data_IF_951928825608
#
_entry.id   IF_951928825608
#
_cell.length_a   1.000
_cell.length_b   1.000
_cell.length_c   1.000
_cell.angle_alpha   90.00
_cell.angle_beta   90.00
_cell.angle_gamma   90.00
#
_symmetry.space_group_name_H-M   'P 1'
#
loop_
_entity.id
_entity.type
_entity.pdbx_description
1 polymer ?
#
# COMPACT_ATOMS: atom_id res chain seq x y z
N UNK A 1 17.25 -13.57 35.23
CA UNK A 1 18.39 -13.61 36.16
C UNK A 1 17.74 -12.49 36.66
N UNK A 2 18.39 -11.22 35.83
CA UNK A 2 17.21 -9.84 35.59
C UNK A 2 15.67 -9.66 36.28
N UNK A 3 14.70 -10.40 35.62
CA UNK A 3 13.90 -10.38 36.34
C UNK A 3 13.35 -10.87 37.46
N UNK A 4 14.10 -12.01 37.99
CA UNK A 4 13.77 -11.86 39.80
C UNK A 4 14.29 -11.02 40.51
N UNK A 5 15.83 -10.27 39.79
CA UNK A 5 15.85 -9.11 41.17
C UNK A 5 15.16 -7.76 40.55
N UNK A 6 14.01 -7.44 39.40
CA UNK A 6 13.50 -6.77 39.81
C UNK A 6 12.18 -7.27 40.47
N UNK A 7 11.61 -8.16 40.32
CA UNK A 7 10.50 -8.65 40.93
C UNK A 7 10.70 -8.59 42.81
N UNK A 8 12.01 -8.96 42.71
CA UNK A 8 12.39 -8.95 44.25
C UNK A 8 12.58 -7.16 45.09
N UNK A 9 12.69 -6.31 43.86
CA UNK A 9 13.03 -4.79 44.28
C UNK A 9 11.23 -4.53 44.17
N UNK A 10 10.02 -4.55 43.26
CA UNK A 10 9.17 -4.33 43.32
C UNK A 10 8.64 -4.61 44.09
N UNK A 11 8.43 -6.02 45.23
CA UNK A 11 7.85 -7.09 46.01
C UNK A 11 8.56 -5.99 47.26
N UNK A 12 9.47 -5.63 47.32
CA UNK A 12 9.51 -5.03 48.63
C UNK A 12 9.35 -3.31 48.82
N UNK A 13 8.84 -3.07 47.76
CA UNK A 13 8.40 -1.50 47.38
C UNK A 13 6.82 -1.50 47.62
N UNK A 14 6.45 -2.49 47.25
CA UNK A 14 5.18 -2.95 47.74
C UNK A 14 4.66 -3.38 48.88
N UNK A 15 5.55 -3.89 49.57
CA UNK A 15 5.37 -4.14 51.02
C UNK A 15 5.26 -3.02 52.11
N UNK A 16 5.66 -2.09 51.61
CA UNK A 16 6.40 -0.58 52.38
C UNK A 16 5.39 0.22 51.95
N UNK A 17 4.87 0.15 50.82
CA UNK A 17 3.57 1.17 50.42
C UNK A 17 2.23 0.78 51.21
N UNK A 18 2.23 -0.64 50.94
CA UNK A 18 0.99 -0.93 51.36
C UNK A 18 0.67 -1.28 52.99
N UNK A 19 1.96 -0.90 53.52
CA UNK A 19 1.81 -0.26 54.90
C UNK A 19 1.49 0.96 55.21
N UNK A 20 2.03 1.77 54.46
CA UNK A 20 2.08 2.98 54.43
C UNK A 20 0.35 3.40 53.68
N UNK A 21 -0.02 2.63 53.40
CA UNK A 21 -1.76 3.23 52.44
C UNK A 21 -2.61 2.61 53.86
N UNK A 22 -2.37 0.94 54.54
CA UNK A 22 -3.32 0.79 55.58
C UNK A 22 -3.41 2.02 56.54
N UNK A 23 -2.15 3.01 56.72
CA UNK A 23 -1.85 3.98 58.11
C UNK A 23 -2.91 5.14 57.77
N UNK A 24 -2.85 5.43 56.32
CA UNK A 24 -4.01 6.69 55.70
C UNK A 24 -5.78 6.27 56.36
N UNK A 25 -6.11 7.52 56.82
CA UNK A 25 -7.56 7.79 56.49
C UNK A 25 -8.22 7.26 55.45
N UNK A 26 -9.47 7.02 55.43
CA UNK A 26 -10.27 6.43 54.01
C UNK A 26 -10.35 7.04 52.94
N UNK A 27 -9.90 8.94 53.07
CA UNK A 27 -10.06 9.77 51.95
C UNK A 27 -8.96 9.41 51.30
N UNK A 28 -7.90 9.21 52.20
CA UNK A 28 -6.52 8.92 51.28
C UNK A 28 -6.02 7.64 50.94
N UNK A 29 -6.87 6.55 51.14
CA UNK A 29 -7.02 5.65 50.62
C UNK A 29 -7.42 5.41 49.44
N UNK A 30 -8.75 5.89 48.83
CA UNK A 30 -9.64 6.05 47.88
C UNK A 30 -8.91 7.07 47.02
N UNK A 31 -8.15 8.20 47.46
CA UNK A 31 -7.42 9.27 46.99
C UNK A 31 -5.81 8.42 45.66
N UNK A 32 -5.61 7.62 46.71
CA UNK A 32 -3.94 6.72 46.85
C UNK A 32 -4.53 5.51 45.41
N UNK A 33 -5.81 5.16 45.30
CA UNK A 33 -6.13 4.29 44.42
C UNK A 33 -6.22 4.97 43.13
N UNK A 34 -7.49 5.99 42.86
CA UNK A 34 -7.66 6.48 42.11
C UNK A 34 -6.05 7.24 41.64
N UNK A 35 -5.36 7.34 41.77
CA UNK A 35 -3.99 7.99 41.48
C UNK A 35 -3.45 6.93 40.91
N UNK A 36 -3.75 5.63 41.58
CA UNK A 36 -2.82 4.11 40.78
C UNK A 36 -3.55 3.88 39.84
N UNK A 37 -4.60 4.03 39.68
CA UNK A 37 -5.56 3.72 38.59
C UNK A 37 -5.41 4.93 36.99
N UNK A 38 -4.71 6.15 37.39
CA UNK A 38 -4.82 6.68 36.44
C UNK A 38 -3.64 6.55 35.85
N UNK A 39 -2.26 6.41 36.55
CA UNK A 39 -1.01 5.98 36.29
C UNK A 39 -1.12 4.65 35.35
N UNK A 40 -2.13 4.51 35.59
CA UNK A 40 -1.75 2.98 34.90
C UNK A 40 -2.72 2.86 33.67
N UNK A 41 -3.84 3.80 33.54
CA UNK A 41 -4.26 3.76 32.46
C UNK A 41 -3.29 4.94 31.24
N UNK A 42 -2.87 5.99 32.29
CA UNK A 42 -1.66 6.99 30.87
C UNK A 42 -0.49 5.82 30.66
N UNK A 43 0.17 4.93 31.62
CA UNK A 43 1.01 4.00 31.26
C UNK A 43 1.03 3.30 30.03
N UNK A 44 -0.04 2.80 29.89
CA UNK A 44 -0.89 1.72 28.88
C UNK A 44 -1.23 2.38 27.65
N UNK A 45 -1.84 3.51 27.77
CA UNK A 45 -2.15 5.12 26.38
C UNK A 45 -0.32 5.13 26.04
N UNK A 46 -0.02 5.53 26.61
CA UNK A 46 1.91 5.59 26.53
C UNK A 46 2.34 4.15 25.31
N UNK A 47 2.23 3.31 26.07
CA UNK A 47 2.60 1.72 25.52
C UNK A 47 1.92 1.71 23.91
N UNK A 48 0.46 1.83 23.92
CA UNK A 48 -0.41 1.44 22.90
C UNK A 48 0.37 3.03 21.98
N UNK A 49 0.44 4.13 22.06
CA UNK A 49 1.22 4.87 21.31
C UNK A 49 1.90 4.86 20.56
N UNK A 50 3.18 4.01 21.89
CA UNK A 50 4.59 3.13 21.30
C UNK A 50 4.47 2.37 20.06
N UNK A 51 3.91 1.15 20.74
CA UNK A 51 4.09 0.06 19.64
C UNK A 51 3.06 0.93 18.05
N UNK A 52 2.14 2.00 18.56
CA UNK A 52 1.50 2.49 16.52
C UNK A 52 2.54 3.26 16.32
N UNK A 53 3.30 3.86 17.12
CA UNK A 53 4.48 4.69 16.17
C UNK A 53 5.61 3.52 15.83
N UNK A 54 5.77 2.53 16.13
CA UNK A 54 7.00 1.57 15.67
C UNK A 54 6.42 1.16 14.57
N UNK A 55 4.99 0.41 14.51
CA UNK A 55 4.07 -0.19 13.53
C UNK A 55 4.61 0.59 12.26
N UNK A 56 4.34 1.98 12.53
CA UNK A 56 3.88 2.92 11.66
C UNK A 56 5.12 3.22 10.79
N UNK A 57 6.55 3.20 11.68
CA UNK A 57 7.84 3.76 11.05
C UNK A 57 8.20 2.28 10.32
N UNK A 58 7.92 0.83 11.18
CA UNK A 58 8.70 0.04 10.17
C UNK A 58 7.37 -0.22 8.79
N UNK A 59 6.02 0.35 8.69
CA UNK A 59 5.37 0.41 7.39
C UNK A 59 6.24 1.38 6.67
N UNK A 60 6.67 2.50 7.09
CA UNK A 60 7.60 3.42 6.33
C UNK A 60 8.36 3.20 5.57
N UNK A 61 9.28 2.24 6.42
CA UNK A 61 10.94 1.75 6.11
C UNK A 61 10.37 0.58 4.76
N UNK A 62 9.61 -0.56 5.24
CA UNK A 62 9.59 -1.34 3.99
C UNK A 62 9.11 -0.48 2.93
N UNK A 63 7.76 0.49 2.89
CA UNK A 63 7.33 1.00 1.60
C UNK A 63 8.79 2.20 0.43
N UNK A 64 9.42 2.66 1.58
CA UNK A 64 10.88 2.97 1.25
C UNK A 64 11.80 1.89 0.48
N UNK A 65 11.75 1.23 0.88
CA UNK A 65 12.46 -0.55 0.70
C UNK A 65 11.78 -0.71 -1.24
N UNK A 66 10.63 -0.85 -1.09
CA UNK A 66 9.86 -1.33 -1.94
C UNK A 66 9.89 -0.11 -3.25
N UNK A 67 9.87 1.25 -2.87
CA UNK A 67 10.04 2.20 -3.98
C UNK A 67 11.34 2.29 -4.35
N UNK A 68 12.96 2.11 -3.62
CA UNK A 68 14.09 1.90 -3.77
C UNK A 68 14.01 1.04 -4.54
N UNK A 69 14.18 -0.64 -4.12
CA UNK A 69 14.20 -1.40 -5.41
C UNK A 69 13.94 -1.59 -6.89
N UNK A 70 12.11 -0.84 -6.70
CA UNK A 70 11.82 -0.76 -7.79
C UNK A 70 12.53 0.86 -8.55
N UNK A 71 13.04 1.29 -8.14
CA UNK A 71 14.21 2.61 -9.27
C UNK A 71 15.48 1.68 -9.45
N UNK A 72 15.91 0.96 -8.82
CA UNK A 72 17.23 -0.01 -9.10
C UNK A 72 16.80 -1.13 -9.95
N UNK A 73 15.61 -1.30 -10.18
CA UNK A 73 15.08 -2.77 -10.93
C UNK A 73 14.86 -1.81 -12.53
N UNK A 74 14.29 -0.37 -12.58
CA UNK A 74 13.82 -0.27 -13.92
C UNK A 74 15.45 0.54 -14.57
N UNK A 75 16.64 1.25 -13.47
CA UNK A 75 17.26 1.47 -13.58
C UNK A 75 18.12 0.55 -14.85
N UNK A 76 18.50 -1.07 -13.76
CA UNK A 76 19.11 -1.87 -14.20
C UNK A 76 18.84 -2.52 -15.79
N UNK A 77 17.18 -2.94 -16.00
CA UNK A 77 16.40 -3.06 -17.16
C UNK A 77 17.17 -2.10 -18.33
N UNK A 78 16.95 -1.01 -18.38
CA UNK A 78 17.27 0.24 -19.03
C UNK A 78 19.01 0.02 -19.72
N UNK A 79 19.82 -0.38 -18.72
CA UNK A 79 21.02 -0.63 -18.96
C UNK A 79 21.14 -1.93 -19.43
N UNK A 80 20.68 -2.94 -18.78
CA UNK A 80 20.49 -4.11 -20.16
C UNK A 80 20.06 -4.38 -21.44
N UNK A 81 18.75 -3.27 -21.21
CA UNK A 81 18.08 -2.92 -23.14
C UNK A 81 19.21 -2.45 -23.80
N UNK A 82 20.34 -1.66 -23.42
CA UNK A 82 20.86 -0.84 -24.07
C UNK A 82 22.24 -1.71 -24.64
N UNK A 83 22.85 -2.92 -23.39
CA UNK A 83 23.76 -3.84 -23.69
C UNK A 83 23.34 -5.26 -24.76
N UNK A 84 22.08 -4.79 -24.42
CA UNK A 84 21.68 -6.65 -25.26
C UNK A 84 21.46 -6.02 -27.18
N UNK A 85 21.02 -4.47 -27.50
CA UNK A 85 21.14 -3.84 -28.66
C UNK A 85 22.28 -3.61 -28.90
N UNK A 86 23.15 -3.40 -27.94
CA UNK A 86 24.47 -3.62 -28.48
C UNK A 86 25.45 -4.48 -29.14
N UNK A 87 24.92 -5.59 -28.63
CA UNK A 87 25.56 -7.16 -28.91
C UNK A 87 24.89 -8.15 -29.64
N UNK A 88 23.61 -7.67 -30.09
CA UNK A 88 23.01 -8.75 -30.56
C UNK A 88 22.81 -7.73 -32.10
N UNK A 89 23.95 -7.13 -32.86
CA UNK A 89 24.11 -6.25 -33.74
C UNK A 89 22.86 -6.22 -34.77
N UNK A 90 21.55 -6.16 -34.03
CA UNK A 90 20.08 -5.95 -35.08
C UNK A 90 19.91 -4.37 -34.44
N UNK A 91 19.84 -3.36 -35.39
CA UNK A 91 19.13 -2.03 -34.87
C UNK A 91 18.23 -2.86 -35.17
N UNK A 92 17.53 -2.54 -34.08
CA UNK A 92 15.49 -2.31 -34.01
C UNK A 92 15.21 -0.96 -34.13
N UNK A 93 14.59 -0.16 -34.78
CA UNK A 93 14.18 0.78 -34.84
C UNK A 93 13.56 1.47 -33.64
N UNK A 94 13.85 2.94 -33.36
CA UNK A 94 13.07 3.40 -31.89
C UNK A 94 11.57 3.86 -32.09
N UNK A 95 10.96 2.33 -31.12
CA UNK A 95 9.44 3.14 -31.10
C UNK A 95 9.95 3.51 -29.76
N UNK A 96 10.08 5.10 -29.87
CA UNK A 96 9.59 5.78 -28.49
C UNK A 96 8.51 5.71 -27.84
N UNK A 97 8.49 4.75 -26.72
CA UNK A 97 7.67 5.14 -25.36
C UNK A 97 8.05 6.62 -25.01
N UNK A 98 7.42 7.54 -25.73
CA UNK A 98 6.87 9.01 -25.06
C UNK A 98 5.57 8.64 -24.27
N UNK A 99 5.71 8.88 -23.04
CA UNK A 99 4.98 9.61 -22.38
C UNK A 99 5.23 11.00 -23.01
N UNK A 100 3.59 11.66 -22.74
CA UNK A 100 3.09 12.81 -22.63
C UNK A 100 2.09 13.74 -23.29
N UNK A 101 1.16 13.75 -22.71
CA UNK A 101 0.04 14.79 -22.94
C UNK A 101 -0.11 16.10 -24.09
N UNK A 102 -0.99 15.64 -24.99
CA UNK A 102 -1.00 17.08 -25.98
C UNK A 102 -2.69 17.01 -26.52
N UNK A 103 -3.85 17.55 -26.20
CA UNK A 103 -5.19 17.54 -27.13
C UNK A 103 -4.77 17.78 -28.59
N UNK A 104 -5.52 17.23 -29.62
CA UNK A 104 -6.50 17.71 -30.62
C UNK A 104 -5.31 17.70 -31.64
N UNK A 105 -5.13 17.13 -32.87
CA UNK A 105 -6.32 17.37 -33.98
C UNK A 105 -6.50 16.05 -34.66
N UNK A 106 -8.10 16.24 -35.13
CA UNK A 106 -8.56 15.61 -36.47
C UNK A 106 -8.55 15.53 -37.32
N UNK A 107 -8.08 14.31 -38.00
CA UNK A 107 -8.31 14.38 -39.20
C UNK A 107 -9.14 12.76 -39.69
N UNK A 108 -10.62 12.54 -39.83
CA UNK A 108 -11.39 12.06 -40.16
C UNK A 108 -10.80 10.06 -41.11
N UNK A 109 -10.52 9.62 -40.06
CA UNK A 109 -11.35 7.78 -40.93
C UNK A 109 -12.39 7.39 -39.68
N UNK A 110 -13.18 7.46 -39.93
CA UNK A 110 -14.42 6.81 -38.88
C UNK A 110 -14.11 4.72 -39.26
N UNK A 111 -13.92 4.71 -37.57
CA UNK A 111 -14.70 3.38 -37.32
C UNK A 111 -13.92 2.88 -35.91
N UNK A 112 -14.55 3.43 -34.82
CA UNK A 112 -14.68 2.60 -33.48
C UNK A 112 -12.87 2.02 -32.96
N UNK A 113 -12.73 3.57 -32.22
CA UNK A 113 -11.46 3.49 -31.58
C UNK A 113 -11.89 3.99 -29.58
N UNK A 114 -13.44 3.28 -30.36
CA UNK A 114 -13.64 3.58 -28.07
C UNK A 114 -13.26 2.85 -27.20
N UNK A 115 -12.13 3.91 -26.86
CA UNK A 115 -11.27 3.28 -25.51
C UNK A 115 -11.96 2.38 -24.64
N UNK A 116 -12.27 1.39 -24.48
CA UNK A 116 -12.53 0.54 -23.23
C UNK A 116 -11.92 0.41 -22.13
N UNK A 117 -12.47 0.63 -20.72
CA UNK A 117 -11.67 0.80 -19.48
C UNK A 117 -12.32 -0.26 -18.57
N UNK A 118 -11.36 -1.27 -17.87
CA UNK A 118 -11.90 -2.20 -16.88
C UNK A 118 -12.79 -1.52 -15.76
N UNK A 119 -13.68 -2.45 -15.07
CA UNK A 119 -14.54 -1.25 -14.27
C UNK A 119 -14.05 -1.66 -13.31
N UNK A 120 -12.99 -2.39 -12.67
CA UNK A 120 -12.38 -2.81 -11.28
C UNK A 120 -11.41 -2.10 -11.13
N UNK A 121 -10.09 -1.79 -12.32
CA UNK A 121 -8.95 -1.25 -12.28
C UNK A 121 -8.91 -0.20 -12.49
N UNK A 122 -10.14 0.42 -13.67
CA UNK A 122 -10.14 1.85 -13.66
C UNK A 122 -8.94 1.98 -15.50
N UNK A 123 -8.22 0.77 -15.45
CA UNK A 123 -7.21 0.84 -16.46
C UNK A 123 -7.90 0.77 -18.01
N UNK A 124 -7.23 1.29 -18.96
CA UNK A 124 -7.50 1.11 -20.53
C UNK A 124 -7.07 -0.30 -21.15
N UNK A 125 -7.89 -1.03 -21.82
CA UNK A 125 -7.94 -1.94 -22.09
C UNK A 125 -6.57 -1.94 -23.11
N UNK A 126 -5.79 -2.87 -23.14
CA UNK A 126 -4.88 -2.64 -24.39
C UNK A 126 -5.00 -3.11 -25.71
N UNK A 127 -4.56 -2.66 -26.66
CA UNK A 127 -5.13 -3.06 -28.07
C UNK A 127 -4.71 -4.94 -28.63
N UNK A 128 -4.04 -5.43 -27.78
CA UNK A 128 -4.07 -6.60 -27.72
C UNK A 128 -5.43 -7.11 -26.76
N UNK A 129 -6.08 -6.83 -25.94
CA UNK A 129 -7.16 -7.46 -25.07
C UNK A 129 -8.39 -6.77 -26.12
N UNK A 130 -8.28 -5.76 -26.73
CA UNK A 130 -9.05 -5.22 -27.51
C UNK A 130 -9.51 -6.00 -28.73
N UNK A 131 -8.49 -6.90 -29.52
CA UNK A 131 -8.06 -7.71 -30.55
C UNK A 131 -8.79 -8.81 -30.03
N UNK A 132 -8.36 -9.36 -28.77
CA UNK A 132 -9.09 -10.49 -28.45
C UNK A 132 -10.54 -10.58 -27.81
N UNK A 133 -11.02 -9.57 -27.61
CA UNK A 133 -12.45 -9.21 -27.33
C UNK A 133 -12.82 -9.07 -28.89
N UNK A 134 -12.53 -8.63 -29.68
CA UNK A 134 -13.04 -8.96 -31.03
C UNK A 134 -13.09 -9.68 -32.02
N UNK A 135 -12.18 -10.58 -31.43
CA UNK A 135 -12.03 -11.87 -32.24
C UNK A 135 -12.52 -12.88 -31.51
N UNK A 136 -12.39 -13.41 -30.13
CA UNK A 136 -12.74 -14.35 -29.43
C UNK A 136 -14.26 -14.06 -28.77
N UNK A 137 -14.60 -12.87 -28.49
CA UNK A 137 -15.71 -12.30 -27.85
C UNK A 137 -15.73 -12.22 -26.00
N UNK A 138 -14.23 -12.78 -25.65
CA UNK A 138 -14.01 -12.75 -24.34
C UNK A 138 -12.70 -12.35 -24.53
N UNK A 139 -11.87 -11.49 -23.21
CA UNK A 139 -10.73 -10.85 -22.78
C UNK A 139 -10.53 -10.71 -21.23
N UNK A 140 -9.54 -11.00 -20.59
CA UNK A 140 -9.05 -11.40 -19.43
C UNK A 140 -8.33 -9.58 -19.22
N UNK A 141 -8.53 -9.02 -17.83
CA UNK A 141 -7.95 -7.68 -17.88
C UNK A 141 -6.44 -8.65 -17.17
N UNK A 142 -5.22 -7.77 -17.98
CA UNK A 142 -4.10 -8.34 -17.19
C UNK A 142 -3.84 -8.18 -15.97
N UNK A 143 -4.25 -6.95 -15.72
CA UNK A 143 -4.00 -6.50 -14.50
C UNK A 143 -5.02 -6.49 -13.00
N UNK A 144 -6.31 -7.18 -13.06
CA UNK A 144 -7.07 -7.66 -12.06
C UNK A 144 -7.41 -8.86 -12.58
N UNK A 145 -7.37 -9.07 -13.66
CA UNK A 145 -7.74 -10.72 -13.86
C UNK A 145 -9.23 -11.41 -14.26
N UNK A 146 -10.05 -9.72 -14.39
CA UNK A 146 -11.11 -10.26 -14.64
C UNK A 146 -11.84 -10.51 -15.84
N UNK A 147 -12.72 -11.50 -16.01
CA UNK A 147 -13.15 -11.73 -17.42
C UNK A 147 -14.47 -10.62 -18.04
N UNK A 148 -14.06 -10.53 -19.26
CA UNK A 148 -15.35 -9.66 -19.61
C UNK A 148 -15.60 -9.83 -21.05
N UNK A 149 -16.76 -9.70 -21.23
CA UNK A 149 -17.52 -10.55 -22.30
C UNK A 149 -18.13 -9.55 -23.44
N UNK A 150 -17.77 -9.31 -24.74
CA UNK A 150 -18.25 -8.65 -25.91
C UNK A 150 -19.68 -7.42 -25.44
N UNK A 151 -20.53 -9.05 -25.06
CA UNK A 151 -22.22 -8.80 -24.95
C UNK A 151 -22.18 -7.64 -24.06
N UNK A 152 -21.46 -7.08 -23.03
CA UNK A 152 -21.58 -6.64 -21.85
C UNK A 152 -21.13 -4.61 -22.12
N UNK A 153 -20.53 -5.10 -22.79
CA UNK A 153 -19.80 -3.47 -23.67
C UNK A 153 -20.64 -3.05 -24.30
N UNK A 154 -22.03 -4.10 -25.25
CA UNK A 154 -22.76 -3.40 -26.30
C UNK A 154 -23.57 -3.32 -25.56
N UNK A 155 -23.92 -3.67 -24.40
CA UNK A 155 -25.28 -2.86 -23.27
C UNK A 155 -25.01 -2.12 -22.67
N UNK A 156 -24.45 -1.49 -22.53
CA UNK A 156 -23.82 -0.01 -22.08
C UNK A 156 -23.84 1.37 -22.65
N UNK A 157 -25.00 1.93 -22.20
CA UNK A 157 -25.40 3.20 -23.45
C UNK A 157 -24.47 4.11 -22.81
N UNK A 158 -23.08 4.30 -23.67
CA UNK A 158 -22.13 5.69 -22.95
C UNK A 158 -21.65 5.83 -24.47
N UNK A 159 -21.96 7.31 -24.57
CA UNK A 159 -21.97 8.21 -25.61
C UNK A 159 -22.07 7.47 -27.48
N UNK A 160 -23.15 7.48 -27.77
CA UNK A 160 -23.63 8.80 -28.62
C UNK A 160 -23.66 9.91 -28.33
N UNK A 161 -22.82 11.02 -28.23
CA UNK A 161 -22.60 12.51 -28.00
C UNK A 161 -21.25 12.93 -28.97
#
# INVERSE_FOLDING_TARGET
MIWREIMDTIGFWYNEFIEWYFVQPIYGQILALVGIIAIIALSITLIYYLIKGIAYLVYYIIKGIYYLLKGIGLGIFKLCEGFYNLVSGKYKAVEKSQNNTFQSEIPNSEFTNTALYCTECGRRFSDKMLNHLNKRGITFCVNCGKEFKLEEFRNSPILTL
#
